data_IF_449534060946
#
_entry.id   IF_449534060946
#
_cell.length_a   1.000
_cell.length_b   1.000
_cell.length_c   1.000
_cell.angle_alpha   90.00
_cell.angle_beta   90.00
_cell.angle_gamma   90.00
#
_symmetry.space_group_name_H-M   'P 1'
#
loop_
_entity.id
_entity.type
_entity.pdbx_description
1 polymer ?
#
# COMPACT_ATOMS: atom_id res chain seq x y z
N UNK A 1 12.00 23.91 2.55
CA UNK A 1 11.51 22.61 3.29
C UNK A 1 9.82 23.06 2.84
N UNK A 2 9.02 22.50 2.19
CA UNK A 2 7.46 22.56 1.97
C UNK A 2 7.04 21.24 2.39
N UNK A 3 7.24 20.00 2.82
CA UNK A 3 6.74 18.96 3.14
C UNK A 3 6.38 18.88 4.96
N UNK A 4 6.76 19.80 5.66
CA UNK A 4 6.40 20.24 7.01
C UNK A 4 4.90 20.80 7.14
N UNK A 5 4.81 21.62 6.36
CA UNK A 5 3.36 22.90 6.45
C UNK A 5 2.82 21.99 5.76
N UNK A 6 2.57 21.39 4.87
CA UNK A 6 1.32 20.12 4.41
C UNK A 6 1.05 18.91 5.29
N UNK A 7 1.66 18.71 6.16
CA UNK A 7 0.75 17.99 7.31
C UNK A 7 -0.09 18.62 7.87
N UNK A 8 -0.22 19.58 8.32
CA UNK A 8 -1.09 20.68 9.15
C UNK A 8 -2.27 20.96 7.81
N UNK A 9 -1.98 20.86 6.90
CA UNK A 9 -3.39 21.50 6.12
C UNK A 9 -4.18 20.63 5.36
N UNK A 10 -3.73 18.99 4.74
CA UNK A 10 -4.45 18.53 3.84
C UNK A 10 -4.07 17.37 3.84
N UNK A 11 -4.88 16.02 3.56
CA UNK A 11 -4.18 14.63 3.85
C UNK A 11 -3.81 14.71 2.41
N UNK A 12 -3.09 15.40 1.78
CA UNK A 12 -2.20 15.38 0.38
C UNK A 12 -0.86 15.27 1.23
N UNK A 13 -0.42 15.25 2.26
CA UNK A 13 0.81 14.95 2.81
C UNK A 13 0.97 13.69 3.33
N UNK A 14 0.44 12.96 3.62
CA UNK A 14 0.65 11.54 3.00
C UNK A 14 0.59 11.15 1.27
N UNK A 15 0.00 11.16 0.54
CA UNK A 15 0.06 11.65 -1.01
C UNK A 15 1.83 11.94 -0.97
N UNK A 16 2.02 13.23 -1.26
CA UNK A 16 3.25 13.21 -1.31
C UNK A 16 4.47 12.19 -0.73
N UNK A 17 3.91 12.49 0.10
CA UNK A 17 5.19 10.77 1.58
C UNK A 17 5.05 9.84 0.72
N UNK A 18 3.87 9.60 -0.45
CA UNK A 18 4.07 8.34 -0.82
C UNK A 18 5.58 7.60 -2.37
N UNK A 19 5.34 9.01 -2.63
CA UNK A 19 6.69 9.21 -3.58
C UNK A 19 7.78 8.90 -2.92
N UNK A 20 8.29 9.61 -1.69
CA UNK A 20 9.84 8.91 -1.38
C UNK A 20 9.50 7.51 -0.47
N UNK A 21 8.68 7.30 -0.17
CA UNK A 21 8.56 5.46 0.43
C UNK A 21 8.45 4.72 -0.56
N UNK A 22 8.07 5.51 -1.87
CA UNK A 22 8.03 4.15 -3.06
C UNK A 22 9.50 4.16 -4.04
N UNK A 23 9.98 5.35 -4.18
CA UNK A 23 11.22 5.39 -4.72
C UNK A 23 12.51 4.05 -4.04
N UNK A 24 12.54 3.45 -3.02
CA UNK A 24 13.43 2.51 -2.65
C UNK A 24 13.36 1.26 -3.08
N UNK A 25 12.10 0.87 -3.71
CA UNK A 25 12.02 -0.13 -4.37
C UNK A 25 12.20 -0.17 -5.84
N UNK A 26 11.88 0.84 -6.30
CA UNK A 26 12.12 1.21 -7.68
C UNK A 26 13.66 1.18 -7.93
N UNK A 27 14.70 2.54 -7.12
CA UNK A 27 16.16 2.05 -7.80
C UNK A 27 16.55 0.63 -6.73
N UNK A 28 15.98 -0.12 -6.06
CA UNK A 28 16.45 -1.29 -5.49
C UNK A 28 16.98 -2.32 -6.88
N UNK A 29 15.78 -2.30 -7.95
CA UNK A 29 15.51 -3.06 -9.22
C UNK A 29 16.48 -2.66 -10.40
N UNK A 30 16.45 -1.04 -10.50
CA UNK A 30 17.58 -0.20 -11.30
C UNK A 30 18.92 -0.31 -10.94
N UNK A 31 19.42 -0.34 -9.43
CA UNK A 31 20.40 -0.64 -9.11
C UNK A 31 21.08 -1.76 -9.55
N UNK A 32 20.69 -2.79 -9.26
CA UNK A 32 20.87 -4.95 -9.74
C UNK A 32 20.82 -4.69 -11.10
N UNK A 33 19.82 -4.21 -12.07
CA UNK A 33 20.00 -4.12 -13.62
C UNK A 33 20.15 -3.49 -14.22
N UNK A 34 20.81 -2.18 -13.63
CA UNK A 34 20.99 -1.09 -14.26
C UNK A 34 20.37 -0.64 -15.58
N UNK A 35 18.96 -0.73 -15.03
CA UNK A 35 17.57 -0.58 -16.71
C UNK A 35 16.36 -0.37 -15.81
N UNK A 36 16.33 1.10 -16.70
CA UNK A 36 15.45 2.20 -16.04
C UNK A 36 13.95 1.51 -16.95
N UNK A 37 12.83 0.42 -16.81
CA UNK A 37 12.31 0.20 -17.42
C UNK A 37 11.09 0.09 -16.88
N UNK A 38 9.46 -0.68 -17.00
CA UNK A 38 8.64 -1.16 -16.80
C UNK A 38 8.64 -1.83 -15.36
N UNK A 39 9.49 -2.38 -15.38
CA UNK A 39 9.97 -3.10 -13.56
C UNK A 39 9.74 -2.50 -12.75
N UNK A 40 10.94 -1.60 -12.70
CA UNK A 40 11.39 -0.61 -11.73
C UNK A 40 9.67 0.38 -11.25
N UNK A 41 9.08 0.64 -12.41
CA UNK A 41 8.06 1.32 -12.15
C UNK A 41 6.79 0.48 -11.27
N UNK A 42 6.47 -0.99 -11.73
CA UNK A 42 5.61 -1.57 -11.82
C UNK A 42 6.04 -2.06 -10.04
N UNK A 43 7.12 -2.00 -9.24
CA UNK A 43 7.56 -2.49 -8.04
C UNK A 43 7.47 -0.56 -6.92
N UNK A 44 7.44 0.08 -8.23
CA UNK A 44 7.00 1.60 -6.99
C UNK A 44 5.81 1.70 -7.47
N UNK A 45 4.70 1.49 -8.14
CA UNK A 45 3.82 1.06 -8.34
C UNK A 45 3.13 0.54 -6.86
N UNK A 46 3.19 -0.64 -6.97
CA UNK A 46 3.00 -1.94 -5.48
C UNK A 46 3.36 -1.19 -4.13
N UNK A 47 4.60 -0.11 -4.17
CA UNK A 47 4.60 0.26 -3.03
C UNK A 47 4.11 1.28 -2.59
N UNK A 48 3.68 1.99 -3.45
CA UNK A 48 3.26 3.51 -3.45
C UNK A 48 1.83 3.07 -2.83
N UNK A 49 1.01 2.32 -3.60
CA UNK A 49 -0.55 2.22 -3.75
C UNK A 49 -0.94 1.29 -2.01
N UNK A 50 0.14 0.53 -1.72
CA UNK A 50 0.33 -0.24 -0.60
C UNK A 50 0.37 0.68 0.95
N UNK A 51 1.14 2.24 0.93
CA UNK A 51 1.13 2.29 1.78
C UNK A 51 -0.28 3.30 1.96
N UNK A 52 -0.79 3.65 1.35
CA UNK A 52 -2.30 4.29 1.97
C UNK A 52 -3.09 3.81 2.59
N UNK A 53 -3.62 2.35 2.52
CA UNK A 53 -4.83 0.64 3.52
C UNK A 53 -3.56 0.98 4.89
N UNK A 54 -2.29 0.82 4.85
CA UNK A 54 -1.78 0.95 5.69
C UNK A 54 -1.48 2.30 6.85
N UNK A 55 -0.98 3.43 5.98
CA UNK A 55 -1.12 4.69 6.59
C UNK A 55 -2.53 5.35 6.90
N UNK A 56 -3.58 4.99 6.54
CA UNK A 56 -4.76 5.51 6.94
C UNK A 56 -5.69 4.41 7.93
N UNK A 57 -5.05 3.57 7.45
CA UNK A 57 -5.47 2.45 9.17
C UNK A 57 -5.08 3.06 10.34
N UNK A 58 -3.80 3.02 10.56
CA UNK A 58 -2.62 3.77 11.39
C UNK A 58 -3.13 4.96 11.87
N UNK A 59 -3.98 6.20 11.04
CA UNK A 59 -4.33 7.48 11.18
C UNK A 59 -5.68 7.21 11.78
N UNK A 60 -6.21 6.11 11.35
CA UNK A 60 -7.60 6.06 12.00
C UNK A 60 -7.77 5.51 13.32
N UNK A 61 -6.50 4.76 14.16
CA UNK A 61 -6.24 4.42 15.45
C UNK A 61 -6.09 5.53 16.36
N UNK A 62 -4.87 6.15 15.37
CA UNK A 62 -3.82 7.70 15.95
C UNK A 62 -5.31 8.88 16.06
N UNK A 63 -6.02 8.90 15.27
CA UNK A 63 -6.55 10.28 14.67
C UNK A 63 -6.63 11.09 16.08
N UNK A 64 -7.13 10.56 17.09
CA UNK A 64 -7.21 11.44 18.18
C UNK A 64 -6.29 12.39 18.57
N UNK A 65 -4.92 11.33 18.35
CA UNK A 65 -3.57 12.38 19.00
C UNK A 65 -3.35 12.83 18.20
N UNK A 66 -3.36 12.82 16.65
CA UNK A 66 -3.08 13.62 15.39
C UNK A 66 -3.95 14.95 15.68
N UNK A 67 -5.26 14.95 15.85
CA UNK A 67 -6.16 15.89 16.00
C UNK A 67 -5.45 16.79 17.14
N UNK A 68 -5.35 16.58 18.62
CA UNK A 68 -4.66 17.16 19.71
C UNK A 68 -2.94 18.07 19.06
N UNK A 69 -2.34 17.14 17.56
CA UNK A 69 -1.50 17.63 17.51
C UNK A 69 -1.10 18.92 16.04
N UNK A 70 -2.86 18.92 16.00
CA UNK A 70 -3.37 19.53 14.75
C UNK A 70 -3.12 18.91 12.71
N UNK A 71 -2.79 17.94 12.87
CA UNK A 71 -2.28 16.85 11.88
C UNK A 71 -3.79 16.77 11.17
N UNK A 72 -4.03 16.64 10.28
CA UNK A 72 -4.92 15.93 9.49
C UNK A 72 -4.34 14.77 8.46
N UNK A 73 -4.40 13.61 9.19
CA UNK A 73 -3.65 12.39 8.33
C UNK A 73 -4.58 11.41 7.86
N UNK A 74 -6.25 11.47 7.89
CA UNK A 74 -6.91 10.83 7.28
C UNK A 74 -7.61 11.36 5.81
N UNK A 75 -7.84 10.79 5.24
CA UNK A 75 -8.22 11.38 3.61
C UNK A 75 -9.10 12.34 3.25
N UNK A 76 -10.39 11.98 4.21
CA UNK A 76 -11.27 12.87 4.33
C UNK A 76 -11.03 14.03 5.57
N UNK A 77 -10.22 13.52 6.32
CA UNK A 77 -9.59 14.58 7.69
C UNK A 77 -10.67 13.76 8.82
N UNK A 78 -11.05 13.28 8.95
CA UNK A 78 -12.15 12.64 9.78
C UNK A 78 -12.48 10.72 9.55
N UNK A 79 -12.96 10.09 10.46
CA UNK A 79 -13.32 8.50 10.53
C UNK A 79 -14.71 8.21 10.17
N UNK A 80 -15.00 8.65 8.54
CA UNK A 80 -15.76 8.08 7.85
C UNK A 80 -16.13 7.54 7.16
N UNK A 81 -16.85 7.02 6.94
CA UNK A 81 -16.98 6.44 5.27
C UNK A 81 -16.16 6.76 4.16
N UNK A 82 -16.26 7.77 3.71
CA UNK A 82 -15.39 8.38 2.67
C UNK A 82 -13.96 7.72 2.82
N UNK A 83 -13.24 8.02 4.51
CA UNK A 83 -12.04 7.84 3.88
C UNK A 83 -11.72 6.16 3.87
N UNK A 84 -12.88 5.43 4.43
CA UNK A 84 -13.04 3.64 4.54
C UNK A 84 -12.66 3.34 3.06
N UNK A 85 -13.26 4.07 2.05
CA UNK A 85 -14.21 3.83 0.51
C UNK A 85 -12.62 4.28 -0.04
N UNK A 86 -11.66 5.45 0.38
CA UNK A 86 -10.73 5.07 0.09
C UNK A 86 -9.64 4.08 -0.08
N UNK A 87 -9.66 3.68 1.53
CA UNK A 87 -8.76 2.31 1.74
C UNK A 87 -8.89 1.27 1.20
N UNK A 88 -10.27 0.87 0.76
CA UNK A 88 -10.95 -0.11 -0.17
C UNK A 88 -10.02 0.20 -1.36
N UNK A 89 -10.78 1.28 -2.18
CA UNK A 89 -9.99 1.26 -3.39
C UNK A 89 -8.61 1.29 -3.52
N UNK A 90 -7.85 1.97 -2.78
CA UNK A 90 -6.41 1.98 -2.72
C UNK A 90 -5.74 0.28 -2.63
N UNK A 91 -6.66 -0.35 -1.57
CA UNK A 91 -6.40 -1.86 -2.01
C UNK A 91 -6.86 -2.49 -3.18
N UNK A 92 -7.88 -2.21 -3.86
CA UNK A 92 -7.87 -2.75 -5.07
C UNK A 92 -7.14 -2.61 -6.14
N UNK A 93 -6.85 -1.10 -5.76
CA UNK A 93 -5.34 -0.73 -6.96
C UNK A 93 -3.99 -1.56 -6.79
N UNK A 94 -3.77 -1.55 -5.34
CA UNK A 94 -2.52 -2.30 -5.10
C UNK A 94 -2.84 -3.53 -5.33
N UNK A 95 -4.10 -4.38 -5.29
CA UNK A 95 -4.16 -5.66 -5.82
C UNK A 95 -4.02 -6.42 -7.23
N UNK A 96 -4.22 -5.42 -8.06
CA UNK A 96 -4.46 -5.49 -9.15
C UNK A 96 -2.69 -5.27 -9.81
N UNK A 97 -2.37 -4.25 -9.37
CA UNK A 97 -0.87 -4.21 -9.65
C UNK A 97 -0.22 -5.35 -9.28
N UNK A 98 -0.04 -5.71 -8.40
CA UNK A 98 0.54 -6.60 -7.65
C UNK A 98 0.64 -8.24 -8.27
N UNK A 99 -0.40 -8.21 -8.74
CA UNK A 99 -0.31 -9.55 -9.97
C UNK A 99 -0.36 -9.25 -11.54
N UNK A 100 -0.20 -7.89 -11.67
CA UNK A 100 0.39 -7.45 -13.17
C UNK A 100 1.64 -7.88 -13.99
N UNK A 101 2.74 -8.53 -13.40
CA UNK A 101 3.41 -9.42 -13.33
C UNK A 101 3.26 -10.81 -14.22
N UNK A 102 2.27 -11.32 -13.83
CA UNK A 102 1.78 -12.67 -14.25
C UNK A 102 1.53 -12.45 -15.71
N UNK A 103 1.03 -11.87 -16.34
CA UNK A 103 0.97 -10.75 -17.54
C UNK A 103 2.44 -11.42 -18.80
N UNK A 104 3.15 -11.26 -18.48
CA UNK A 104 4.58 -11.35 -18.57
C UNK A 104 5.00 -9.84 -18.97
N UNK A 105 3.89 -8.88 -19.38
CA UNK A 105 4.31 -7.51 -19.50
C UNK A 105 5.24 -6.39 -19.60
N UNK A 106 5.06 -7.01 -18.06
CA UNK A 106 6.61 -5.99 -16.97
C UNK A 106 7.76 -6.60 -17.57
N UNK A 107 7.97 -7.13 -18.80
CA UNK A 107 9.75 -7.61 -18.50
C UNK A 107 10.07 -8.67 -18.16
N UNK A 108 11.53 -8.62 -17.71
CA UNK A 108 11.89 -9.39 -16.64
C UNK A 108 11.32 -9.47 -15.10
N UNK A 109 10.52 -8.47 -15.06
CA UNK A 109 10.06 -9.06 -13.76
C UNK A 109 8.67 -9.70 -13.94
N UNK A 110 8.68 -11.42 -14.08
CA UNK A 110 7.56 -12.11 -14.19
C UNK A 110 7.52 -13.22 -12.74
N UNK A 111 6.01 -13.17 -12.81
CA UNK A 111 5.49 -14.04 -11.56
C UNK A 111 4.60 -14.82 -12.63
N UNK A 112 5.23 -16.32 -11.68
CA UNK A 112 4.37 -17.36 -12.40
C UNK A 112 2.64 -17.57 -11.81
N UNK A 113 2.34 -18.19 -12.09
CA UNK A 113 0.89 -18.21 -11.96
C UNK A 113 0.32 -18.60 -10.69
N UNK A 114 0.66 -19.94 -10.27
CA UNK A 114 1.17 -20.19 -8.51
C UNK A 114 1.07 -19.08 -7.96
N UNK A 115 2.53 -18.29 -8.03
CA UNK A 115 2.95 -17.49 -7.16
C UNK A 115 1.54 -16.06 -7.12
N UNK A 116 1.32 -15.55 -8.69
CA UNK A 116 0.40 -14.62 -8.80
C UNK A 116 -0.54 -14.77 -7.91
N UNK A 117 -1.25 -16.46 -8.12
CA UNK A 117 -3.07 -16.77 -7.18
C UNK A 117 -2.25 -16.26 -5.71
N UNK A 118 -1.28 -16.69 -5.64
CA UNK A 118 -0.99 -16.32 -3.84
C UNK A 118 -0.53 -15.25 -3.49
N UNK A 119 -0.54 -14.37 -3.92
CA UNK A 119 -0.37 -13.12 -3.94
C UNK A 119 -1.41 -12.06 -3.83
N UNK A 120 -2.28 -12.58 -5.13
CA UNK A 120 -3.90 -12.26 -4.73
C UNK A 120 -4.93 -12.86 -3.67
N UNK A 121 -4.77 -13.94 -3.39
CA UNK A 121 -5.30 -14.27 -2.22
C UNK A 121 -4.65 -13.62 -0.63
N UNK A 122 -3.61 -13.49 -0.41
CA UNK A 122 -2.97 -12.76 0.54
C UNK A 122 -3.37 -11.25 0.88
N UNK A 123 -3.47 -10.36 -0.43
CA UNK A 123 -4.53 -9.23 -0.76
C UNK A 123 -6.10 -9.46 -0.77
N UNK A 124 -6.82 -10.26 -1.24
CA UNK A 124 -8.09 -10.68 -0.59
C UNK A 124 -7.97 -10.22 0.96
N UNK A 125 -7.21 -11.54 1.27
CA UNK A 125 -7.17 -11.07 2.92
C UNK A 125 -7.03 -9.71 3.60
N UNK A 126 -6.10 -9.12 2.67
CA UNK A 126 -5.94 -7.44 2.72
C UNK A 126 -7.41 -6.55 3.13
N UNK A 127 -8.06 -7.09 1.75
CA UNK A 127 -9.07 -6.67 1.80
C UNK A 127 -10.83 -6.89 2.31
N UNK A 128 -10.77 -7.81 2.72
CA UNK A 128 -11.50 -9.04 4.18
C UNK A 128 -11.45 -7.52 5.01
N UNK A 129 -10.19 -7.50 5.54
CA UNK A 129 -10.25 -6.60 6.52
C UNK A 129 -10.68 -4.93 6.33
N UNK A 130 -10.15 -4.32 5.36
CA UNK A 130 -10.82 -3.64 4.81
C UNK A 130 -12.02 -3.15 4.92
N UNK A 131 -13.09 -4.43 4.47
CA UNK A 131 -14.27 -4.58 4.51
C UNK A 131 -14.96 -4.39 5.79
N UNK A 132 -14.27 -4.98 6.89
CA UNK A 132 -14.41 -5.49 7.89
C UNK A 132 -14.47 -4.02 8.74
N UNK A 133 -13.57 -3.28 8.39
CA UNK A 133 -13.20 -1.67 8.96
C UNK A 133 -14.81 -1.20 8.46
N UNK A 134 -14.97 -1.27 7.13
CA UNK A 134 -16.26 -0.55 7.26
C UNK A 134 -17.73 -1.04 7.40
N UNK A 135 -17.32 -1.95 8.28
CA UNK A 135 -19.03 -2.39 8.51
C UNK A 135 -18.54 -1.97 10.30
N UNK A 136 -17.40 -2.27 10.51
CA UNK A 136 -17.49 -1.94 12.40
C UNK A 136 -16.99 -0.69 12.60
N UNK A 137 -16.28 -0.03 12.21
CA UNK A 137 -15.58 1.33 12.29
C UNK A 137 -14.66 1.56 13.18
N UNK A 138 -14.29 0.25 13.93
CA UNK A 138 -13.62 0.64 15.86
C UNK A 138 -12.02 0.47 15.28
N UNK A 139 -11.10 0.90 16.28
CA UNK A 139 -10.03 0.85 15.93
C UNK A 139 -9.63 -0.80 16.18
N UNK A 140 -10.18 -1.46 16.28
CA UNK A 140 -9.42 -3.22 16.40
C UNK A 140 -9.72 -3.44 14.79
N UNK A 141 -10.88 -3.09 14.16
CA UNK A 141 -10.53 -3.58 13.25
C UNK A 141 -9.54 -2.52 11.80
N UNK A 142 -9.61 -1.22 12.69
CA UNK A 142 -8.25 -0.95 11.64
C UNK A 142 -6.87 -1.18 12.13
N UNK A 143 -6.80 -1.62 12.93
CA UNK A 143 -5.39 -2.34 13.83
C UNK A 143 -5.14 -3.97 13.10
N UNK A 144 -6.23 -4.52 12.83
CA UNK A 144 -6.58 -5.92 12.19
C UNK A 144 -5.85 -5.37 10.65
N UNK A 145 -6.62 -4.42 9.81
CA UNK A 145 -5.73 -4.19 8.88
C UNK A 145 -4.82 -3.39 8.65
N UNK A 146 -4.01 -2.49 9.81
CA UNK A 146 -2.25 -2.34 9.91
C UNK A 146 -1.50 -3.35 9.42
N UNK A 147 -2.13 -4.19 10.12
CA UNK A 147 -1.35 -5.82 10.72
C UNK A 147 -1.16 -6.63 9.18
N UNK A 148 -2.02 -6.73 8.86
CA UNK A 148 -2.70 -7.36 7.47
C UNK A 148 -1.62 -6.81 6.37
N UNK A 149 -1.45 -5.99 6.08
CA UNK A 149 -0.97 -4.51 5.31
C UNK A 149 0.76 -5.41 5.51
N UNK A 150 1.06 -5.25 6.45
CA UNK A 150 2.26 -5.10 7.27
C UNK A 150 2.94 -6.91 6.86
N UNK A 151 1.77 -7.65 6.96
CA UNK A 151 1.85 -9.02 6.20
C UNK A 151 2.27 -9.20 5.02
N UNK A 152 1.16 -8.17 4.08
CA UNK A 152 0.90 -8.48 3.01
C UNK A 152 2.31 -8.64 2.27
N UNK A 153 2.88 -6.73 3.12
CA UNK A 153 3.69 -6.83 1.91
C UNK A 153 4.95 -7.54 2.40
N UNK A 154 5.36 -8.01 3.57
CA UNK A 154 6.77 -8.94 4.03
C UNK A 154 6.68 -10.40 2.97
N UNK A 155 5.43 -10.97 2.79
CA UNK A 155 4.85 -12.07 2.40
C UNK A 155 5.27 -12.27 0.73
N UNK A 156 4.89 -10.98 0.26
CA UNK A 156 4.73 -10.81 -0.97
C UNK A 156 6.09 -10.44 -1.31
N UNK A 157 6.93 -9.63 -1.27
CA UNK A 157 8.44 -9.58 -1.53
C UNK A 157 9.08 -11.09 -1.46
N UNK A 158 8.88 -12.29 -0.51
CA UNK A 158 9.34 -13.15 -0.18
C UNK A 158 9.22 -14.19 -1.47
N UNK A 159 7.58 -14.23 -1.53
CA UNK A 159 6.98 -15.10 -3.05
C UNK A 159 8.02 -14.08 -4.23
N UNK A 160 7.85 -13.27 -4.57
CA UNK A 160 8.37 -12.50 -5.78
C UNK A 160 10.16 -13.29 -6.10
N UNK A 161 10.35 -13.57 -4.23
CA UNK A 161 11.93 -13.85 -4.46
C UNK A 161 12.21 -15.13 -4.79
N UNK A 162 11.27 -16.47 -3.99
CA UNK A 162 11.59 -17.10 -4.00
C UNK A 162 10.56 -18.45 -5.31
N UNK A 163 9.69 -17.21 -6.04
CA UNK A 163 9.15 -17.57 -7.46
C UNK A 163 10.25 -17.38 -8.40
N UNK A 164 10.90 -16.58 -8.60
CA UNK A 164 12.34 -16.38 -9.44
C UNK A 164 13.32 -17.45 -9.42
N UNK A 165 13.66 -18.14 -8.18
CA UNK A 165 14.59 -19.43 -7.81
C UNK A 165 13.45 -20.49 -8.44
N UNK A 166 12.31 -20.77 -8.55
CA UNK A 166 12.00 -22.09 -8.79
C UNK A 166 11.65 -21.98 -10.33
#
# INVERSE_FOLDING_TARGET
SVYTPLKTKTPLAVFIGAFPGAIPFMLGWVAATNDFGIEPGTLFMIQFFWQFPHFWALAWMLDDDYKKGGFKMLPTGKKDKGTIIQIIMYTIWMLVISVIPVFGITGRLQLSIPAAILVFLMGMVMLLFAFKLFEKRDNNSAKRLMLASVSYISLMQIVYVVDKFI
#
